data_IF_564569284354
#
_entry.id   IF_564569284354
#
_cell.length_a   1.000
_cell.length_b   1.000
_cell.length_c   1.000
_cell.angle_alpha   90.00
_cell.angle_beta   90.00
_cell.angle_gamma   90.00
#
_symmetry.space_group_name_H-M   'P 1'
#
loop_
_entity.id
_entity.type
_entity.pdbx_description
1 polymer ?
#
# COMPACT_ATOMS: atom_id res chain seq x y z
N UNK A 1 -22.58 14.55 15.55
CA UNK A 1 -23.60 13.91 15.58
C UNK A 1 -23.50 12.84 14.60
N UNK A 2 -23.53 11.73 15.41
CA UNK A 2 -22.85 10.31 14.98
C UNK A 2 -24.21 9.82 13.70
N UNK A 3 -23.92 9.62 12.57
CA UNK A 3 -24.48 9.29 11.48
C UNK A 3 -24.34 7.65 11.63
N UNK A 4 -25.99 6.99 11.75
CA UNK A 4 -26.62 6.09 11.86
C UNK A 4 -26.08 5.50 10.46
N UNK A 5 -24.99 4.01 10.59
CA UNK A 5 -25.05 3.56 9.30
C UNK A 5 -25.91 2.60 9.04
N UNK A 6 -26.82 2.83 7.49
CA UNK A 6 -27.45 1.98 7.36
C UNK A 6 -26.96 0.08 7.41
N UNK A 7 -27.80 -0.85 7.69
CA UNK A 7 -27.57 -2.34 7.86
C UNK A 7 -27.38 -2.80 6.66
N UNK A 8 -27.50 -2.37 5.26
CA UNK A 8 -27.01 -2.71 4.03
C UNK A 8 -26.03 -2.34 3.92
N UNK A 9 -25.31 -0.86 4.21
CA UNK A 9 -23.54 -0.55 4.04
C UNK A 9 -22.84 -1.46 5.07
N UNK A 10 -23.29 -1.43 6.55
CA UNK A 10 -22.72 -2.45 7.42
C UNK A 10 -22.44 -4.02 6.99
N UNK A 11 -24.00 -4.29 6.45
CA UNK A 11 -23.51 -5.86 5.75
C UNK A 11 -22.79 -5.96 4.55
N UNK A 12 -22.61 -4.73 3.19
CA UNK A 12 -21.37 -4.62 2.69
C UNK A 12 -19.83 -4.55 2.89
N UNK A 13 -19.75 -3.89 4.18
CA UNK A 13 -18.56 -3.41 4.87
C UNK A 13 -17.74 -4.42 5.76
N UNK A 14 -18.73 -5.67 5.91
CA UNK A 14 -18.27 -6.84 6.91
C UNK A 14 -17.63 -7.58 5.69
N UNK A 15 -17.93 -7.68 4.22
CA UNK A 15 -17.31 -8.38 3.17
C UNK A 15 -16.26 -8.46 3.51
N UNK A 16 -15.13 -7.25 4.24
CA UNK A 16 -13.97 -6.62 4.23
C UNK A 16 -12.87 -6.98 2.71
N UNK A 17 -11.71 -6.46 3.22
CA UNK A 17 -11.05 -5.40 1.74
C UNK A 17 -10.36 -6.23 1.00
N UNK A 18 -10.34 -7.70 1.48
CA UNK A 18 -10.46 -9.00 0.39
C UNK A 18 -11.50 -9.63 0.04
N UNK A 19 -12.45 -9.24 -0.44
CA UNK A 19 -13.62 -9.37 -1.16
C UNK A 19 -13.47 -8.85 -2.62
N UNK A 20 -13.57 -9.73 -3.67
CA UNK A 20 -13.22 -9.35 -5.27
C UNK A 20 -15.09 -9.07 -5.12
N UNK A 21 -14.96 -7.57 -5.81
CA UNK A 21 -16.03 -7.59 -6.77
C UNK A 21 -16.62 -7.88 -7.98
N UNK A 22 -17.44 -8.26 -8.49
CA UNK A 22 -17.72 -8.24 -9.98
C UNK A 22 -17.00 -7.29 -10.44
N UNK A 23 -16.09 -7.44 -11.94
CA UNK A 23 -15.64 -6.50 -12.32
C UNK A 23 -16.34 -5.62 -13.49
N UNK A 24 -16.55 -4.19 -13.62
CA UNK A 24 -16.96 -4.36 -14.23
C UNK A 24 -16.26 -3.52 -15.35
N UNK A 25 -15.18 -2.89 -15.01
CA UNK A 25 -14.55 -2.34 -15.71
C UNK A 25 -13.34 -2.77 -16.37
N UNK A 26 -13.51 -3.71 -17.53
CA UNK A 26 -12.92 -4.57 -18.06
C UNK A 26 -11.50 -3.54 -18.87
N UNK A 27 -11.95 -2.37 -19.34
CA UNK A 27 -10.67 -1.80 -20.11
C UNK A 27 -9.58 -1.46 -19.54
N UNK A 28 -9.84 -0.94 -18.15
CA UNK A 28 -9.25 -0.46 -17.14
C UNK A 28 -7.95 -2.27 -16.61
N UNK A 29 -8.97 -3.27 -16.32
CA UNK A 29 -8.07 -4.47 -16.03
C UNK A 29 -7.09 -5.01 -16.72
N UNK A 30 -7.75 -4.77 -18.29
CA UNK A 30 -6.71 -5.21 -18.97
C UNK A 30 -5.75 -4.42 -19.34
N UNK A 31 -5.69 -3.12 -19.34
CA UNK A 31 -4.35 -2.28 -19.23
C UNK A 31 -3.41 -2.49 -17.83
N UNK A 32 -4.15 -2.50 -17.11
CA UNK A 32 -3.27 -2.65 -15.70
C UNK A 32 -2.19 -4.14 -15.76
N UNK A 33 -3.13 -4.93 -16.29
CA UNK A 33 -2.38 -6.44 -16.56
C UNK A 33 -1.31 -5.86 -17.78
N UNK A 34 -1.83 -5.78 -18.73
CA UNK A 34 -0.28 -5.26 -19.65
C UNK A 34 0.32 -4.56 -19.37
N UNK A 35 0.18 -3.61 -18.60
CA UNK A 35 1.62 -2.74 -17.97
C UNK A 35 1.75 -3.66 -16.74
N UNK A 36 1.64 -4.41 -16.06
CA UNK A 36 2.35 -5.27 -15.28
C UNK A 36 2.82 -6.36 -15.55
N UNK A 37 2.57 -6.89 -16.89
CA UNK A 37 3.05 -7.94 -17.37
C UNK A 37 4.47 -7.36 -18.46
N UNK A 38 4.17 -6.13 -19.02
CA UNK A 38 5.15 -5.67 -19.93
C UNK A 38 6.54 -5.41 -18.75
N UNK A 39 6.16 -4.69 -17.40
CA UNK A 39 7.07 -4.00 -16.79
C UNK A 39 8.21 -5.48 -16.31
N UNK A 40 7.14 -6.53 -16.35
CA UNK A 40 7.99 -7.71 -15.63
C UNK A 40 8.92 -8.33 -16.79
N UNK A 41 8.37 -8.47 -18.20
CA UNK A 41 8.68 -8.71 -18.87
C UNK A 41 10.29 -8.06 -19.14
N UNK A 42 9.87 -6.98 -18.97
CA UNK A 42 11.27 -5.97 -18.96
C UNK A 42 12.64 -6.50 -18.03
N UNK A 43 12.23 -7.32 -16.82
CA UNK A 43 13.02 -8.31 -16.15
C UNK A 43 13.75 -9.28 -16.69
N UNK A 44 13.36 -9.85 -17.66
CA UNK A 44 14.01 -11.03 -18.52
C UNK A 44 14.64 -10.97 -19.45
N UNK A 45 15.67 -11.97 -19.86
CA UNK A 45 16.21 -11.99 -21.33
C UNK A 45 15.54 -11.48 -22.57
N UNK A 46 16.08 -11.07 -23.46
CA UNK A 46 15.31 -10.25 -24.52
C UNK A 46 15.11 -11.89 -25.48
N UNK A 47 15.76 -13.31 -25.14
CA UNK A 47 15.37 -13.76 -25.80
C UNK A 47 14.32 -14.66 -25.69
N UNK A 48 13.24 -14.70 -24.42
CA UNK A 48 12.46 -15.12 -23.89
C UNK A 48 11.06 -14.44 -23.71
N UNK A 49 11.39 -13.33 -23.90
CA UNK A 49 9.96 -12.37 -24.01
C UNK A 49 9.10 -12.44 -24.91
N UNK A 50 9.07 -12.69 -26.22
CA UNK A 50 8.32 -12.85 -27.20
C UNK A 50 7.70 -14.55 -26.77
N UNK A 51 8.28 -15.79 -26.21
CA UNK A 51 7.33 -16.64 -25.63
C UNK A 51 6.23 -16.21 -24.74
N UNK A 52 6.66 -15.50 -23.77
CA UNK A 52 6.02 -15.53 -22.55
C UNK A 52 4.72 -14.42 -23.20
N UNK A 53 5.16 -13.28 -24.17
CA UNK A 53 4.18 -12.45 -24.96
C UNK A 53 2.96 -13.41 -25.39
N UNK A 54 3.52 -14.15 -26.53
CA UNK A 54 2.82 -15.11 -26.85
C UNK A 54 1.52 -16.04 -26.04
N UNK A 55 2.38 -16.44 -24.82
CA UNK A 55 1.69 -17.33 -23.65
C UNK A 55 0.47 -16.52 -23.29
N UNK A 56 0.93 -15.12 -22.98
CA UNK A 56 -0.27 -14.33 -22.29
C UNK A 56 -1.47 -13.49 -23.20
N UNK A 57 -0.98 -13.50 -24.43
CA UNK A 57 -2.45 -13.57 -25.33
C UNK A 57 -3.58 -14.31 -24.77
N UNK A 58 -3.82 -15.42 -24.91
CA UNK A 58 -4.31 -16.51 -24.46
C UNK A 58 -5.23 -16.07 -22.95
N UNK A 59 -4.33 -15.85 -22.01
CA UNK A 59 -4.64 -14.80 -20.71
C UNK A 59 -5.92 -13.47 -21.12
N UNK A 60 -4.89 -12.47 -21.96
CA UNK A 60 -5.57 -11.94 -22.59
C UNK A 60 -6.70 -11.84 -22.94
N UNK A 61 -6.84 -12.68 -23.87
CA UNK A 61 -8.44 -13.11 -24.60
C UNK A 61 -9.72 -13.91 -23.65
N UNK A 62 -8.78 -14.47 -22.96
CA UNK A 62 -9.70 -14.96 -21.78
C UNK A 62 -10.40 -13.84 -20.62
N UNK A 63 -9.57 -12.75 -19.95
CA UNK A 63 -10.10 -11.68 -19.59
C UNK A 63 -11.34 -10.91 -20.16
N UNK A 64 -10.98 -11.03 -21.64
CA UNK A 64 -11.46 -10.01 -22.58
C UNK A 64 -12.89 -10.56 -22.70
N UNK A 65 -12.84 -11.88 -23.00
CA UNK A 65 -14.17 -12.77 -23.09
C UNK A 65 -15.09 -13.17 -21.47
N UNK A 66 -14.11 -13.10 -20.78
CA UNK A 66 -14.97 -13.11 -19.15
C UNK A 66 -16.14 -12.00 -19.33
N UNK A 67 -17.26 -12.52 -18.97
CA UNK A 67 -18.03 -12.21 -18.39
C UNK A 67 -19.02 -12.62 -16.86
N UNK A 68 -18.58 -11.64 -15.86
CA UNK A 68 -19.34 -12.22 -14.41
C UNK A 68 -20.43 -13.05 -14.60
N UNK A 69 -21.05 -13.88 -14.30
CA UNK A 69 -22.57 -14.41 -14.54
C UNK A 69 -23.40 -13.56 -13.98
N UNK A 70 -24.16 -13.13 -14.81
CA UNK A 70 -25.34 -12.19 -14.22
C UNK A 70 -26.75 -13.17 -13.62
N UNK A 71 -26.20 -13.26 -12.53
CA UNK A 71 -26.83 -13.90 -11.44
C UNK A 71 -27.41 -12.75 -10.82
N UNK A 72 -28.41 -13.30 -9.97
CA UNK A 72 -29.45 -12.21 -8.52
C UNK A 72 -28.01 -11.57 -7.80
N UNK A 73 -27.35 -12.59 -6.80
CA UNK A 73 -26.21 -12.64 -6.10
C UNK A 73 -25.24 -11.05 -6.68
N UNK A 74 -24.91 -11.12 -8.06
CA UNK A 74 -24.06 -10.52 -8.22
C UNK A 74 -24.58 -8.89 -8.66
N UNK A 75 -25.81 -9.10 -9.23
CA UNK A 75 -26.36 -8.05 -9.08
C UNK A 75 -26.70 -7.35 -7.96
N UNK A 76 -27.24 -8.11 -6.55
CA UNK A 76 -27.16 -7.47 -5.64
C UNK A 76 -26.17 -7.32 -5.05
N UNK A 77 -24.86 -7.98 -5.04
CA UNK A 77 -23.37 -7.17 -5.00
C UNK A 77 -23.13 -5.82 -4.88
N UNK A 78 -23.72 -5.39 -6.36
CA UNK A 78 -22.93 -4.51 -7.44
C UNK A 78 -24.37 -3.35 -6.64
N UNK A 79 -25.42 -3.78 -6.37
CA UNK A 79 -26.70 -2.60 -5.78
C UNK A 79 -25.53 -2.18 -4.77
N UNK A 80 -25.51 -2.85 -3.66
CA UNK A 80 -24.62 -2.76 -2.40
C UNK A 80 -23.16 -1.67 -2.25
N UNK A 81 -22.88 -2.06 -3.33
CA UNK A 81 -21.43 -1.33 -3.29
C UNK A 81 -22.17 0.27 -3.69
N UNK A 82 -22.49 0.36 -4.49
CA UNK A 82 -23.27 1.43 -4.98
C UNK A 82 -24.00 2.53 -4.23
N UNK A 83 -25.08 1.61 -3.68
CA UNK A 83 -25.81 2.17 -2.24
C UNK A 83 -24.30 2.84 -1.40
N UNK A 84 -23.50 1.70 -0.92
CA UNK A 84 -22.66 1.76 -0.07
C UNK A 84 -21.54 3.41 -0.22
N UNK A 85 -20.81 3.28 -1.73
CA UNK A 85 -20.49 4.27 -2.43
C UNK A 85 -20.99 5.86 -2.15
N UNK A 86 -22.29 5.80 -2.60
CA UNK A 86 -23.33 6.61 -2.51
C UNK A 86 -23.72 7.35 -0.81
N UNK A 87 -23.47 6.82 -0.02
CA UNK A 87 -23.66 6.46 1.51
C UNK A 87 -22.48 7.90 1.89
N UNK A 88 -21.21 7.07 1.62
CA UNK A 88 -19.62 7.40 2.12
C UNK A 88 -19.27 8.44 1.38
N UNK A 89 -19.96 8.82 0.04
CA UNK A 89 -19.85 10.44 -0.08
C UNK A 89 -20.45 10.85 0.23
N UNK A 90 -21.67 10.95 0.95
CA UNK A 90 -22.56 11.78 1.20
C UNK A 90 -22.50 12.10 2.75
N UNK A 91 -21.28 11.20 3.36
CA UNK A 91 -21.05 11.30 4.93
C UNK A 91 -19.59 11.01 4.74
N UNK A 92 -19.41 12.23 4.50
CA UNK A 92 -17.75 12.37 4.56
C UNK A 92 -16.84 12.38 6.06
N UNK A 93 -17.48 12.54 7.04
CA UNK A 93 -17.22 12.38 8.16
C UNK A 93 -17.34 11.32 9.06
N UNK A 94 -16.97 10.45 8.00
CA UNK A 94 -17.25 8.61 8.67
C UNK A 94 -16.09 8.25 7.31
N UNK A 95 -15.03 7.91 8.06
CA UNK A 95 -13.77 7.03 7.84
C UNK A 95 -13.96 5.47 7.47
N UNK A 96 -13.44 4.61 7.02
CA UNK A 96 -13.50 3.33 6.76
C UNK A 96 -12.17 2.83 7.09
N UNK A 97 -11.38 2.47 8.16
CA UNK A 97 -10.28 1.69 8.28
C UNK A 97 -10.19 0.62 8.62
N UNK A 98 -9.19 -0.43 8.56
CA UNK A 98 -8.93 -1.66 9.05
C UNK A 98 -8.81 -1.63 10.38
N UNK A 99 -9.15 -2.51 11.40
CA UNK A 99 -8.50 -3.02 12.99
C UNK A 99 -6.80 -3.03 12.44
N UNK A 100 -6.76 -2.93 13.93
CA UNK A 100 -5.03 -3.43 14.01
C UNK A 100 -4.84 -4.69 13.81
N UNK A 101 -5.83 -5.71 14.67
CA UNK A 101 -5.84 -7.58 14.63
C UNK A 101 -7.24 -7.83 13.99
N UNK A 102 -7.26 -8.55 13.43
CA UNK A 102 -8.47 -9.34 13.51
C UNK A 102 -9.20 -9.55 11.97
N UNK A 103 -8.40 -8.59 10.62
CA UNK A 103 -8.97 -8.67 9.49
C UNK A 103 -10.33 -8.08 9.55
N UNK A 104 -10.69 -6.62 10.74
CA UNK A 104 -12.00 -6.05 10.82
C UNK A 104 -12.11 -5.25 10.12
N UNK A 105 -12.93 -4.65 9.27
CA UNK A 105 -13.14 -3.22 8.86
C UNK A 105 -13.99 -2.10 9.93
N UNK A 106 -13.64 -1.39 10.40
CA UNK A 106 -13.99 -0.28 11.51
C UNK A 106 -14.29 1.05 10.51
N UNK A 107 -15.70 1.46 10.71
CA UNK A 107 -16.09 2.64 10.72
C UNK A 107 -16.03 3.85 12.12
N UNK A 108 -14.91 4.75 11.82
CA UNK A 108 -15.25 6.04 12.57
C UNK A 108 -15.62 7.19 12.75
N UNK A 109 -15.97 7.90 13.32
CA UNK A 109 -16.28 9.68 13.18
C UNK A 109 -14.68 10.17 13.25
N UNK A 110 -14.60 10.69 11.88
CA UNK A 110 -13.49 11.47 11.00
C UNK A 110 -12.64 12.56 12.51
N UNK A 111 -13.53 12.96 12.99
CA UNK A 111 -12.85 14.36 13.45
C UNK A 111 -12.44 13.94 15.14
N UNK A 112 -13.51 12.79 15.53
CA UNK A 112 -12.36 12.02 16.38
C UNK A 112 -11.16 11.52 16.58
N UNK A 113 -11.05 10.45 15.20
CA UNK A 113 -10.01 10.09 14.60
C UNK A 113 -8.98 10.78 14.98
N UNK A 114 -9.09 11.57 13.86
CA UNK A 114 -8.04 12.70 13.88
C UNK A 114 -7.48 13.47 15.75
N UNK A 115 -8.51 13.31 16.26
CA UNK A 115 -8.00 14.00 17.42
C UNK A 115 -7.35 13.23 18.29
N UNK A 116 -7.93 11.82 18.20
CA UNK A 116 -7.49 11.06 18.65
C UNK A 116 -6.00 10.26 18.11
N UNK A 117 -5.46 10.54 17.28
CA UNK A 117 -4.16 10.35 16.22
C UNK A 117 -3.35 11.27 16.80
N UNK A 118 -4.08 13.06 16.86
CA UNK A 118 -3.27 14.11 16.92
C UNK A 118 -2.59 13.95 18.68
N UNK A 119 -3.31 13.90 19.62
CA UNK A 119 -3.11 13.60 20.97
C UNK A 119 -1.96 12.29 20.84
N UNK A 120 -1.83 11.22 20.55
CA UNK A 120 -0.57 10.29 20.22
C UNK A 120 0.82 11.05 20.05
N UNK A 121 0.64 11.73 18.42
CA UNK A 121 1.92 12.67 18.00
C UNK A 121 2.30 14.08 18.67
N UNK A 122 1.42 14.01 20.19
CA UNK A 122 1.88 15.36 20.96
C UNK A 122 2.85 15.08 21.88
N UNK A 123 3.10 13.98 21.85
CA UNK A 123 4.66 13.41 23.06
C UNK A 123 5.49 13.86 22.19
N UNK A 124 5.98 14.92 22.92
CA UNK A 124 7.26 15.62 22.68
C UNK A 124 8.69 14.90 22.95
N UNK A 125 8.76 13.81 23.62
CA UNK A 125 10.02 12.97 23.96
C UNK A 125 10.33 12.03 22.90
N UNK A 126 8.96 11.66 22.43
CA UNK A 126 9.09 11.03 20.73
C UNK A 126 9.15 11.64 19.54
N UNK A 127 8.45 12.50 19.74
CA UNK A 127 8.28 13.45 18.43
C UNK A 127 8.41 15.03 18.17
N UNK A 128 9.41 15.20 16.92
CA UNK A 128 9.34 16.50 16.91
C UNK A 128 8.76 17.13 15.90
N UNK A 129 8.00 18.70 16.12
CA UNK A 129 7.62 19.29 14.80
C UNK A 129 8.79 19.86 13.65
N UNK A 130 8.14 19.31 12.75
CA UNK A 130 8.92 19.74 11.51
C UNK A 130 8.27 21.14 10.91
N UNK A 131 9.05 22.20 10.54
CA UNK A 131 8.23 23.14 10.04
C UNK A 131 8.11 23.78 8.47
N UNK A 132 9.01 22.91 7.89
CA UNK A 132 9.27 22.96 6.45
C UNK A 132 9.43 21.59 5.96
N UNK A 133 8.93 21.36 5.04
CA UNK A 133 8.90 20.00 4.76
C UNK A 133 10.22 19.54 4.14
N UNK A 134 10.95 18.05 4.71
CA UNK A 134 11.93 18.43 4.51
C UNK A 134 12.22 17.51 3.55
N UNK A 135 11.92 17.44 1.88
CA UNK A 135 11.82 16.32 1.26
C UNK A 135 13.20 16.41 -0.03
N UNK A 136 13.21 17.66 -0.01
CA UNK A 136 14.15 18.19 -0.86
C UNK A 136 15.76 17.86 -0.16
N UNK A 137 15.40 18.04 1.29
CA UNK A 137 16.75 18.10 2.12
C UNK A 137 16.86 16.65 2.01
N UNK A 138 16.13 16.04 2.47
CA UNK A 138 16.15 14.05 2.12
C UNK A 138 17.11 13.85 1.36
N UNK A 139 16.19 13.95 -0.25
CA UNK A 139 16.51 13.81 -1.63
C UNK A 139 17.95 14.05 -1.57
N UNK A 140 18.44 15.62 -1.15
CA UNK A 140 19.81 15.83 -1.60
C UNK A 140 20.57 15.37 -0.65
N UNK A 141 20.60 14.87 0.67
CA UNK A 141 21.44 14.33 1.78
C UNK A 141 21.79 12.65 1.19
N UNK A 142 20.71 12.13 0.29
CA UNK A 142 20.53 10.79 -0.01
C UNK A 142 21.75 10.87 -1.27
N UNK A 143 21.51 11.57 -2.26
CA UNK A 143 21.92 12.06 -3.46
C UNK A 143 23.45 12.15 -3.10
N UNK A 144 24.15 13.07 -2.00
CA UNK A 144 25.49 13.25 -1.83
C UNK A 144 25.98 11.84 -0.91
N UNK A 145 25.16 10.79 -0.22
CA UNK A 145 25.37 10.00 0.47
C UNK A 145 25.55 8.52 -0.87
N UNK A 146 24.95 8.47 -1.92
CA UNK A 146 25.02 7.84 -2.74
C UNK A 146 26.27 8.08 -3.25
N UNK A 147 26.35 9.47 -3.92
CA UNK A 147 27.90 9.79 -4.42
C UNK A 147 29.19 9.86 -3.83
N UNK A 148 29.12 9.61 -2.35
CA UNK A 148 30.01 8.68 -1.69
C UNK A 148 30.42 7.66 -1.43
N UNK A 149 29.51 6.76 -1.80
CA UNK A 149 29.38 5.83 -1.75
C UNK A 149 30.14 4.95 -3.08
N UNK A 150 29.15 5.54 -3.86
CA UNK A 150 30.23 5.22 -5.61
C UNK A 150 31.44 5.63 -5.40
N UNK A 151 32.08 6.49 -4.99
CA UNK A 151 33.41 7.02 -5.22
C UNK A 151 34.66 6.39 -4.01
N UNK A 152 33.81 5.59 -3.17
CA UNK A 152 34.63 4.77 -2.31
C UNK A 152 34.17 3.24 -3.00
N UNK A 153 33.56 2.92 -3.87
CA UNK A 153 33.89 1.64 -4.65
C UNK A 153 32.73 0.72 -4.14
N UNK A 154 31.64 1.16 -3.00
CA UNK A 154 30.57 -0.07 -2.18
C UNK A 154 29.51 0.34 -3.03
N UNK A 155 29.05 1.00 -4.19
CA UNK A 155 28.20 0.88 -5.15
C UNK A 155 28.95 1.37 -6.29
N UNK A 156 27.91 0.66 -7.53
CA UNK A 156 28.60 1.12 -8.53
C UNK A 156 27.68 2.16 -9.50
N UNK A 157 27.80 2.51 -10.81
CA UNK A 157 27.31 3.40 -10.79
C UNK A 157 26.35 3.51 -11.65
N UNK A 158 25.86 1.90 -12.35
CA UNK A 158 24.59 1.29 -12.83
C UNK A 158 24.07 1.42 -11.66
N UNK A 159 23.84 0.75 -10.73
CA UNK A 159 23.04 0.68 -9.48
C UNK A 159 22.25 1.82 -9.06
N UNK A 160 23.34 2.90 -8.99
CA UNK A 160 22.92 4.60 -8.35
C UNK A 160 21.76 4.55 -9.49
N UNK A 161 22.13 4.79 -11.01
CA UNK A 161 21.36 5.26 -12.23
C UNK A 161 19.75 4.32 -12.30
N UNK A 162 20.58 2.90 -12.28
CA UNK A 162 19.18 2.12 -12.53
C UNK A 162 17.82 2.28 -11.13
N UNK A 163 18.52 2.41 -9.92
CA UNK A 163 17.70 2.25 -8.52
C UNK A 163 17.41 3.63 -7.48
N UNK A 164 18.37 4.60 -8.05
CA UNK A 164 18.28 5.85 -7.55
C UNK A 164 17.88 6.94 -7.69
N UNK A 165 17.08 6.93 -9.15
CA UNK A 165 16.19 8.00 -9.48
C UNK A 165 14.63 8.56 -8.39
N UNK A 166 15.37 9.61 -7.70
CA UNK A 166 14.32 10.19 -7.09
C UNK A 166 13.96 11.75 -7.53
N UNK A 167 13.37 12.13 -8.25
CA UNK A 167 12.68 12.73 -9.07
C UNK A 167 11.69 13.43 -7.76
N UNK A 168 10.26 12.52 -7.86
CA UNK A 168 9.27 12.28 -7.13
C UNK A 168 8.99 11.47 -6.11
N UNK A 169 9.77 11.80 -4.70
CA UNK A 169 9.63 11.02 -3.41
C UNK A 169 8.44 11.91 -2.80
N UNK A 170 7.57 10.80 -2.04
CA UNK A 170 6.84 11.52 -0.77
C UNK A 170 7.17 11.33 0.14
N UNK A 171 6.84 12.52 1.28
CA UNK A 171 6.73 11.88 2.77
C UNK A 171 6.38 11.39 3.24
N UNK A 172 7.02 9.93 4.15
CA UNK A 172 5.92 8.77 4.64
C UNK A 172 4.89 9.54 5.39
N UNK A 173 4.00 8.37 5.30
CA UNK A 173 2.42 8.89 5.94
C UNK A 173 2.36 8.40 7.23
N UNK A 174 1.76 9.04 7.84
CA UNK A 174 1.55 8.25 9.55
C UNK A 174 -0.27 8.42 9.19
N UNK A 175 -0.75 6.71 9.94
CA UNK A 175 -2.41 7.09 10.37
C UNK A 175 -2.26 5.51 11.21
N UNK A 176 -3.45 6.15 12.01
CA UNK A 176 -3.94 5.32 13.09
C UNK A 176 -4.72 4.13 13.09
N UNK A 177 -4.49 2.79 13.41
CA UNK A 177 -5.42 1.38 13.03
C UNK A 177 -5.85 1.63 14.74
N UNK A 178 -6.94 1.48 14.73
CA UNK A 178 -7.60 0.99 16.59
C UNK A 178 -7.65 -0.16 16.58
N UNK A 179 -7.15 -0.58 18.09
CA UNK A 179 -6.45 -1.51 18.89
C UNK A 179 -8.61 -2.03 19.29
N UNK A 180 -8.86 -2.96 18.42
CA UNK A 180 -10.67 -2.97 18.91
C UNK A 180 -10.81 -4.21 20.02
N UNK A 181 -9.33 -5.03 19.84
CA UNK A 181 -9.06 -5.79 21.43
C UNK A 181 -8.73 -5.45 22.09
N UNK A 182 -8.78 -4.00 22.79
CA UNK A 182 -8.24 -3.23 23.47
C UNK A 182 -9.19 -2.42 24.29
N UNK A 183 -9.52 -2.59 25.62
CA UNK A 183 -10.23 -1.49 25.98
C UNK A 183 -10.23 -0.06 26.16
N UNK A 184 -10.85 0.29 25.81
CA UNK A 184 -10.91 1.97 24.91
C UNK A 184 -10.73 2.42 23.87
N UNK A 185 -10.23 1.00 23.06
CA UNK A 185 -9.88 0.82 21.39
C UNK A 185 -9.09 1.99 21.16
N UNK A 186 -7.49 1.92 21.80
CA UNK A 186 -6.50 3.18 21.35
C UNK A 186 -5.87 2.60 20.21
N UNK A 187 -5.27 3.97 19.18
CA UNK A 187 -4.48 3.64 18.36
C UNK A 187 -3.16 3.25 18.19
N UNK A 188 -2.70 2.11 16.99
CA UNK A 188 -1.51 1.71 16.46
C UNK A 188 -1.05 2.92 15.58
N UNK A 189 -0.52 3.82 15.82
CA UNK A 189 0.25 4.56 14.65
C UNK A 189 1.62 3.26 13.56
N UNK A 190 0.56 3.95 12.55
CA UNK A 190 1.39 2.78 11.37
C UNK A 190 1.89 4.34 10.66
N UNK A 191 3.52 3.95 10.09
CA UNK A 191 3.86 4.65 9.65
C UNK A 191 4.39 4.13 8.13
N UNK A 192 3.95 4.19 6.62
CA UNK A 192 3.91 3.94 5.51
C UNK A 192 5.43 5.06 5.00
N UNK A 193 6.28 4.48 4.61
CA UNK A 193 7.47 4.90 3.63
C UNK A 193 7.49 4.65 2.71
N UNK A 194 5.92 4.16 1.84
CA UNK A 194 5.81 3.23 0.44
C UNK A 194 5.97 4.86 -0.64
N UNK A 195 6.90 4.77 -1.35
CA UNK A 195 7.29 5.83 -1.96
C UNK A 195 7.89 6.99 -1.52
N UNK A 196 8.66 6.66 -0.27
CA UNK A 196 9.55 7.56 -0.03
C UNK A 196 10.86 7.51 -0.65
N UNK A 197 11.63 8.46 -0.68
CA UNK A 197 12.75 8.46 -1.04
C UNK A 197 14.15 7.53 -0.55
N UNK A 198 13.95 7.50 0.49
CA UNK A 198 14.53 6.17 1.67
C UNK A 198 14.02 4.62 1.54
N UNK A 199 12.43 4.29 0.79
CA UNK A 199 12.31 3.27 0.72
C UNK A 199 13.45 2.47 -0.44
N UNK A 200 13.78 2.89 -1.28
CA UNK A 200 14.37 1.99 -2.20
C UNK A 200 15.53 1.69 -1.64
N UNK A 201 16.43 2.82 -0.93
CA UNK A 201 17.75 2.53 0.00
C UNK A 201 17.39 1.50 1.25
N UNK A 202 16.49 1.54 1.97
CA UNK A 202 15.96 0.83 3.12
C UNK A 202 16.10 -0.60 2.01
N UNK A 203 15.10 -1.26 1.23
CA UNK A 203 15.25 -2.31 -0.03
C UNK A 203 16.47 -3.04 -0.16
N UNK A 204 17.18 -2.05 -0.52
CA UNK A 204 18.60 -2.47 -0.68
C UNK A 204 19.31 -3.01 0.05
N UNK A 205 19.62 -2.23 1.09
CA UNK A 205 20.27 -2.64 2.04
C UNK A 205 19.63 -3.79 2.52
N UNK A 206 18.58 -3.83 3.24
CA UNK A 206 17.88 -5.27 3.73
C UNK A 206 18.41 -6.51 2.82
N UNK A 207 18.50 -6.50 1.30
CA UNK A 207 18.61 -7.56 0.56
C UNK A 207 20.37 -7.93 0.80
N UNK A 208 21.00 -6.67 0.73
CA UNK A 208 22.67 -6.79 1.38
C UNK A 208 22.36 -7.80 2.55
N UNK A 209 21.99 -7.39 3.82
CA UNK A 209 21.75 -7.87 5.16
C UNK A 209 21.29 -8.93 4.65
N UNK A 210 20.39 -9.60 4.20
CA UNK A 210 19.50 -11.19 4.30
C UNK A 210 20.80 -12.00 3.51
N UNK A 211 21.48 -11.40 2.22
CA UNK A 211 22.18 -12.12 1.52
C UNK A 211 24.11 -12.47 2.02
N UNK A 212 23.61 -11.56 3.22
CA UNK A 212 25.44 -11.77 3.41
C UNK A 212 25.27 -12.51 5.34
N UNK A 213 23.94 -12.04 6.23
CA UNK A 213 23.97 -12.73 7.43
C UNK A 213 23.77 -14.41 7.30
N UNK A 214 24.59 -14.82 8.09
CA UNK A 214 24.02 -16.57 8.07
C UNK A 214 22.45 -16.30 8.36
N UNK A 215 21.53 -17.38 7.64
CA UNK A 215 20.41 -17.97 8.17
C UNK A 215 20.70 -18.90 9.54
N UNK A 216 20.57 -18.06 10.42
CA UNK A 216 20.82 -19.29 11.91
C UNK A 216 19.03 -20.09 11.56
N UNK A 217 19.10 -21.26 11.70
CA UNK A 217 17.95 -21.35 11.71
C UNK A 217 17.02 -21.98 12.60
N UNK A 218 17.17 -20.81 13.67
CA UNK A 218 16.32 -20.16 14.91
C UNK A 218 15.33 -19.00 14.87
N UNK A 219 15.82 -18.07 13.55
CA UNK A 219 15.03 -17.21 13.47
C UNK A 219 13.11 -17.34 13.04
N UNK A 220 12.70 -18.01 13.88
CA UNK A 220 11.34 -18.08 13.94
C UNK A 220 10.73 -16.64 14.16
N UNK A 221 9.98 -16.26 13.75
CA UNK A 221 9.00 -14.79 13.85
C UNK A 221 9.38 -13.93 14.69
N UNK A 222 10.10 -13.06 14.32
CA UNK A 222 9.89 -11.55 13.95
C UNK A 222 9.22 -10.79 12.88
N UNK A 223 7.82 -11.12 12.89
CA UNK A 223 7.11 -10.10 12.11
C UNK A 223 7.13 -8.77 12.11
N UNK A 224 8.57 -8.20 11.86
CA UNK A 224 9.03 -7.09 11.31
C UNK A 224 9.67 -7.12 9.84
N UNK A 225 8.86 -7.33 9.30
CA UNK A 225 8.92 -6.67 7.94
C UNK A 225 9.17 -4.65 7.80
N UNK A 226 10.38 -4.76 8.30
CA UNK A 226 10.67 -3.53 8.26
C UNK A 226 10.25 -3.22 6.44
N UNK A 227 9.32 -2.23 6.32
CA UNK A 227 9.11 -1.51 5.84
C UNK A 227 9.03 -0.09 5.83
#
# INVERSE_FOLDING_TARGET
>A
SSATIPEDVVGFLQLGDNFSLPIKNKKSVILEFIKNFEYSLNKLPLNKRSEFRNKSMSLLNAISSYSYQNNAINNCLLELHQKTKNFLTENPNIIVTRADKGNTTVALNRDDYIKNVEKLLEDKDTYLIVLKNPINKLISSLRELLIKWKNKGFISLNLVMAKFDFTDGSLPRAYGLPKIHKVNCPYRIIVSSIDSPLYKLSLYLHKLMFNNFPTNNEIYNSKYVMI
#
